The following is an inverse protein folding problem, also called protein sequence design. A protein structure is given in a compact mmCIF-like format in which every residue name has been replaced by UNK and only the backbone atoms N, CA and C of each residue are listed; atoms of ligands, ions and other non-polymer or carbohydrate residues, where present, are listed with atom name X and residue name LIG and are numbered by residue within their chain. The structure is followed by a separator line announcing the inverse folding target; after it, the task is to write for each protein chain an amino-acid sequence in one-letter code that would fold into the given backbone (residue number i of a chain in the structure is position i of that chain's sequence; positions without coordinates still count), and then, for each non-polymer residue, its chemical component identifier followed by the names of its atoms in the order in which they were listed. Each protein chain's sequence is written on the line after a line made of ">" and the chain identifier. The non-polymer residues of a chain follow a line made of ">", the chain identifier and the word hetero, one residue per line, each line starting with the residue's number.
data_IF_612369363236
#
_entry.id   IF_612369363236
#
_cell.length_a   1.000
_cell.length_b   1.000
_cell.length_c   1.000
_cell.angle_alpha   90.00
_cell.angle_beta   90.00
_cell.angle_gamma   90.00
#
_symmetry.space_group_name_H-M   'P 1'
#
loop_
_entity.id
_entity.type
_entity.pdbx_description
1 polymer ?
#
# COMPACT_ATOMS: atom_id res chain seq x y z
N UNK A 1 14.32 -33.17 29.68
CA UNK A 1 15.19 -31.80 29.24
C UNK A 1 14.06 -31.23 28.20
N UNK A 2 12.83 -30.43 28.51
CA UNK A 2 11.97 -29.86 27.11
C UNK A 2 12.56 -28.65 27.08
N UNK A 3 12.68 -28.67 25.50
CA UNK A 3 13.20 -27.41 24.93
C UNK A 3 12.20 -26.13 25.08
N UNK A 4 12.25 -25.67 25.84
CA UNK A 4 11.57 -24.11 26.13
C UNK A 4 12.21 -23.56 24.83
N UNK A 5 12.46 -23.16 24.21
CA UNK A 5 12.55 -21.49 22.97
C UNK A 5 11.91 -20.68 23.72
N UNK A 6 12.47 -19.70 24.51
CA UNK A 6 12.09 -18.43 24.89
C UNK A 6 11.30 -18.11 24.07
N UNK A 7 9.92 -17.07 23.62
CA UNK A 7 9.28 -16.37 22.20
C UNK A 7 10.36 -15.05 22.21
N UNK A 8 10.63 -15.28 20.77
CA UNK A 8 11.46 -14.65 20.14
C UNK A 8 10.93 -13.37 20.25
N UNK A 9 11.45 -11.89 20.23
CA UNK A 9 11.39 -10.64 20.56
C UNK A 9 9.89 -10.17 19.66
N UNK A 10 9.01 -10.35 20.16
CA UNK A 10 7.32 -10.03 19.44
C UNK A 10 7.17 -8.54 18.89
N UNK A 11 8.41 -7.62 19.53
CA UNK A 11 8.53 -6.14 19.35
C UNK A 11 8.77 -5.57 17.87
N UNK A 12 9.93 -6.54 17.59
CA UNK A 12 10.90 -6.11 16.61
C UNK A 12 9.75 -6.67 14.61
N UNK A 13 9.93 -7.59 14.87
CA UNK A 13 8.96 -8.53 14.04
C UNK A 13 7.52 -7.55 13.11
N UNK A 14 6.77 -7.11 13.96
CA UNK A 14 5.60 -6.42 13.88
C UNK A 14 5.82 -5.55 12.59
N UNK A 15 6.79 -4.45 12.94
CA UNK A 15 7.41 -3.20 12.31
C UNK A 15 7.99 -3.57 11.08
N UNK A 16 8.55 -4.54 11.02
CA UNK A 16 8.94 -5.02 9.67
C UNK A 16 8.37 -5.73 8.43
N UNK A 17 7.06 -6.58 9.49
CA UNK A 17 6.03 -7.22 8.76
C UNK A 17 4.88 -6.18 8.19
N UNK A 18 4.50 -5.15 9.12
CA UNK A 18 3.83 -4.08 8.53
C UNK A 18 4.39 -3.23 7.00
N UNK A 19 5.95 -3.20 7.27
CA UNK A 19 6.63 -2.80 6.44
C UNK A 19 6.66 -3.57 4.95
N UNK A 20 6.87 -4.52 4.94
CA UNK A 20 6.75 -5.51 3.73
C UNK A 20 5.41 -5.38 2.95
N UNK A 21 4.53 -6.14 3.88
CA UNK A 21 2.66 -5.37 3.87
C UNK A 21 2.65 -4.27 3.36
N UNK A 22 3.01 -2.92 3.50
CA UNK A 22 2.87 -1.37 2.64
C UNK A 22 3.12 -1.81 1.72
N UNK A 23 4.78 -2.10 1.71
CA UNK A 23 5.27 -2.13 0.32
C UNK A 23 4.54 -3.33 -0.86
N UNK A 24 4.27 -4.50 -0.50
CA UNK A 24 3.42 -4.96 -1.56
C UNK A 24 2.04 -4.53 -1.97
N UNK A 25 1.47 -4.06 -0.85
CA UNK A 25 0.12 -3.03 -1.20
C UNK A 25 0.02 -1.48 -2.12
N UNK A 26 1.61 -1.72 -1.83
CA UNK A 26 2.33 -0.14 -2.86
C UNK A 26 1.86 -1.13 -4.25
N UNK A 27 2.92 -2.13 -4.50
CA UNK A 27 3.35 -2.57 -5.56
C UNK A 27 1.82 -2.79 -6.55
N UNK A 28 1.32 -3.51 -5.76
CA UNK A 28 -0.39 -4.07 -5.96
C UNK A 28 -0.98 -2.84 -7.01
N UNK A 29 -0.72 -1.15 -5.80
CA UNK A 29 -1.99 -0.44 -6.43
C UNK A 29 -1.02 0.30 -7.39
N UNK A 30 0.36 0.14 -7.42
CA UNK A 30 1.04 0.49 -8.97
C UNK A 30 0.65 -0.64 -10.12
N UNK A 31 0.32 -1.89 -9.80
CA UNK A 31 -0.03 -2.34 -10.80
C UNK A 31 -0.86 -2.10 -11.33
N UNK A 32 -2.52 -1.77 -10.49
CA UNK A 32 -3.90 -1.80 -10.69
C UNK A 32 -4.18 0.13 -11.78
N UNK A 33 -2.52 0.81 -11.10
CA UNK A 33 -2.63 2.68 -12.15
C UNK A 33 -2.37 1.97 -12.97
N UNK A 34 -1.50 1.07 -13.66
CA UNK A 34 -1.15 0.65 -14.88
C UNK A 34 -1.95 0.23 -15.61
N UNK A 35 -2.78 -0.97 -15.16
CA UNK A 35 -3.93 -1.43 -15.80
C UNK A 35 -4.91 -0.12 -16.34
N UNK A 36 -5.43 0.80 -15.36
CA UNK A 36 -6.24 1.81 -15.37
C UNK A 36 -5.77 2.99 -16.30
N UNK A 37 -4.81 2.71 -16.60
CA UNK A 37 -4.00 3.81 -17.36
C UNK A 37 -4.02 3.28 -18.87
N UNK A 38 -3.51 2.45 -18.87
CA UNK A 38 -3.83 1.11 -20.08
C UNK A 38 -5.09 1.22 -20.54
N UNK A 39 -6.05 1.12 -19.99
CA UNK A 39 -7.00 0.39 -20.53
C UNK A 39 -8.05 1.56 -20.74
N UNK A 40 -7.53 3.14 -19.88
CA UNK A 40 -8.30 4.23 -20.07
C UNK A 40 -7.84 4.79 -21.26
N UNK A 41 -6.64 4.48 -22.21
CA UNK A 41 -5.84 4.58 -23.32
C UNK A 41 -6.10 4.20 -24.70
N UNK A 42 -6.99 2.90 -23.82
CA UNK A 42 -7.34 1.80 -25.40
C UNK A 42 -8.54 2.87 -25.61
N UNK A 43 -9.42 3.47 -24.80
CA UNK A 43 -10.17 4.15 -25.20
C UNK A 43 -11.83 3.01 -25.32
N UNK A 44 -11.52 1.87 -25.65
CA UNK A 44 -12.25 0.73 -26.36
C UNK A 44 -13.98 1.33 -24.98
N UNK A 45 -14.56 1.89 -26.28
CA UNK A 45 -15.93 2.22 -26.13
C UNK A 45 -16.94 0.65 -25.45
N UNK A 46 -17.17 0.48 -24.21
CA UNK A 46 -17.96 -0.38 -23.40
C UNK A 46 -19.21 0.42 -23.06
N UNK A 47 -20.02 -0.31 -23.85
CA UNK A 47 -21.25 0.02 -24.01
C UNK A 47 -21.99 -0.77 -22.35
N UNK A 48 -21.64 -1.29 -21.95
CA UNK A 48 -21.55 -1.38 -20.68
C UNK A 48 -22.91 -0.53 -19.69
N UNK A 49 -24.13 -1.06 -19.79
CA UNK A 49 -25.38 -0.69 -19.06
C UNK A 49 -25.04 -0.39 -17.53
N UNK A 50 -23.70 -1.15 -16.88
CA UNK A 50 -23.82 -0.82 -15.26
C UNK A 50 -22.14 -0.04 -15.48
N UNK A 51 -22.53 0.89 -14.01
CA UNK A 51 -21.64 2.63 -14.05
C UNK A 51 -20.87 1.95 -12.84
N UNK A 52 -20.72 0.82 -11.93
CA UNK A 52 -19.93 0.48 -10.86
C UNK A 52 -20.15 -1.42 -10.87
N UNK A 53 -18.94 -1.90 -11.43
CA UNK A 53 -18.21 -3.73 -10.95
C UNK A 53 -17.21 -3.17 -10.14
N UNK A 54 -16.94 -4.26 -8.91
CA UNK A 54 -16.73 -4.10 -8.16
C UNK A 54 -15.21 -4.43 -8.03
N UNK A 55 -15.15 -5.32 -9.77
CA UNK A 55 -13.90 -5.66 -10.20
C UNK A 55 -13.08 -4.46 -11.26
N UNK A 56 -13.58 -3.13 -11.65
CA UNK A 56 -13.14 -2.26 -12.06
C UNK A 56 -12.09 -1.48 -11.32
N UNK A 57 -12.29 -1.33 -10.44
CA UNK A 57 -10.72 -1.35 -9.20
C UNK A 57 -9.43 -1.94 -9.64
N UNK A 58 -9.51 -3.15 -10.27
CA UNK A 58 -8.49 -3.76 -10.86
C UNK A 58 -7.97 -2.58 -12.14
N UNK A 59 -8.77 -1.83 -12.73
CA UNK A 59 -8.26 -1.11 -14.26
C UNK A 59 -8.15 -2.13 -15.22
N UNK A 60 -9.31 -2.88 -15.33
CA UNK A 60 -9.39 -3.70 -16.36
C UNK A 60 -10.62 -3.68 -16.73
N UNK A 61 -11.81 -3.23 -16.22
CA UNK A 61 -13.04 -3.28 -16.76
C UNK A 61 -14.00 -2.19 -16.23
N UNK A 62 -15.01 -1.64 -16.93
CA UNK A 62 -15.82 -0.29 -16.14
C UNK A 62 -15.34 0.73 -17.24
N UNK A 63 -16.38 1.67 -16.82
CA UNK A 63 -16.86 3.29 -17.84
C UNK A 63 -15.53 3.85 -17.95
N UNK A 64 -14.90 4.06 -18.84
CA UNK A 64 -13.47 4.86 -19.29
C UNK A 64 -13.38 5.90 -18.39
N UNK A 65 -14.72 7.04 -18.54
CA UNK A 65 -14.85 8.28 -17.75
C UNK A 65 -14.63 8.26 -16.62
N UNK A 66 -15.38 6.85 -16.00
CA UNK A 66 -15.63 6.36 -14.26
C UNK A 66 -13.79 6.05 -13.91
N UNK A 67 -13.19 5.34 -14.84
CA UNK A 67 -11.89 4.78 -14.58
C UNK A 67 -10.87 5.94 -14.28
N UNK A 68 -10.95 6.95 -15.27
CA UNK A 68 -9.96 8.33 -15.21
C UNK A 68 -10.46 9.36 -14.42
N UNK A 69 -11.64 9.31 -14.49
CA UNK A 69 -12.23 10.71 -13.18
C UNK A 69 -12.45 10.20 -11.70
N UNK A 70 -13.12 8.91 -11.58
CA UNK A 70 -12.69 8.51 -9.38
C UNK A 70 -11.87 7.14 -9.48
N UNK A 71 -11.93 5.94 -10.62
CA UNK A 71 -10.95 4.88 -10.22
C UNK A 71 -9.07 5.47 -9.58
N UNK A 72 -8.61 6.16 -10.82
CA UNK A 72 -7.07 6.89 -10.85
C UNK A 72 -7.51 7.54 -10.02
N UNK A 73 -7.84 8.87 -9.47
CA UNK A 73 -7.86 9.55 -8.46
C UNK A 73 -8.33 9.01 -6.82
N UNK A 74 -9.09 7.50 -6.75
CA UNK A 74 -9.45 7.54 -5.63
C UNK A 74 -7.80 6.42 -4.92
N UNK A 75 -7.60 6.08 -6.34
CA UNK A 75 -6.14 4.78 -5.71
C UNK A 75 -4.96 5.87 -5.80
N UNK A 76 -4.59 7.06 -6.38
CA UNK A 76 -3.52 7.50 -6.08
C UNK A 76 -3.90 8.09 -4.71
N UNK A 77 -4.89 8.78 -3.90
CA UNK A 77 -4.85 9.33 -2.62
C UNK A 77 -4.88 7.39 -1.98
N UNK A 78 -4.95 6.71 -2.11
CA UNK A 78 -4.73 5.31 -1.36
C UNK A 78 -3.11 4.90 -1.17
N UNK A 79 -2.53 5.21 -2.54
CA UNK A 79 -0.97 5.13 -2.73
C UNK A 79 -0.43 6.19 -1.73
N UNK A 80 -0.75 7.78 -1.85
CA UNK A 80 0.12 8.88 -0.79
C UNK A 80 -0.59 8.62 0.79
N UNK A 81 -1.55 7.93 0.88
CA UNK A 81 -1.66 7.72 2.67
C UNK A 81 -0.80 6.08 2.82
N UNK A 82 -0.25 5.15 1.99
CA UNK A 82 0.58 4.18 2.28
C UNK A 82 2.19 4.33 2.34
N UNK A 83 2.11 5.30 1.76
CA UNK A 83 3.42 6.37 1.32
C UNK A 83 3.84 7.05 2.48
N UNK A 84 2.30 7.52 3.22
CA UNK A 84 2.84 8.48 4.35
C UNK A 84 3.36 7.42 5.79
N UNK A 85 2.34 6.49 5.51
CA UNK A 85 1.97 5.43 6.71
C UNK A 85 3.70 4.88 6.38
N UNK A 86 4.41 4.43 6.06
CA UNK A 86 6.07 3.92 5.39
C UNK A 86 6.88 4.86 6.15
N UNK A 87 6.70 6.23 5.62
CA UNK A 87 7.41 7.55 5.95
C UNK A 87 7.04 7.57 7.81
N UNK A 88 6.07 7.69 8.40
CA UNK A 88 6.21 7.40 9.76
C UNK A 88 6.54 6.33 10.36
N UNK A 89 6.95 5.14 9.88
CA UNK A 89 7.25 3.88 10.80
C UNK A 89 8.90 4.20 10.42
N UNK A 90 9.44 4.40 9.46
CA UNK A 90 11.12 4.67 9.12
C UNK A 90 11.25 6.07 10.41
N UNK A 91 10.44 7.47 10.35
CA UNK A 91 10.64 8.37 11.59
C UNK A 91 10.13 7.58 12.88
N UNK A 92 9.67 6.97 13.39
CA UNK A 92 9.71 6.14 14.56
C UNK A 92 10.94 5.75 14.70
N UNK A 93 11.12 4.79 13.76
CA UNK A 93 12.39 4.07 14.04
C UNK A 93 13.85 4.65 14.04
N UNK A 94 14.07 6.32 13.34
CA UNK A 94 14.83 6.59 13.70
C UNK A 94 14.76 7.55 14.95
N UNK A 95 13.31 7.98 15.51
CA UNK A 95 13.47 8.44 16.55
C UNK A 95 13.80 7.84 17.82
N UNK A 96 13.39 6.44 17.84
CA UNK A 96 13.65 5.07 18.67
C UNK A 96 15.40 4.88 18.91
N UNK A 97 16.26 5.13 17.86
CA UNK A 97 17.81 4.70 17.16
C UNK A 97 18.21 5.93 18.23
N UNK A 98 17.73 7.10 18.12
CA UNK A 98 18.21 8.36 18.62
C UNK A 98 17.67 8.43 20.18
N UNK A 99 17.00 8.02 20.74
CA UNK A 99 16.87 7.73 22.03
C UNK A 99 17.83 6.63 22.52
N UNK A 100 17.59 5.70 22.01
CA UNK A 100 18.33 4.55 22.68
C UNK A 100 20.17 5.53 23.04
N UNK A 101 20.28 5.68 22.14
CA UNK A 101 21.81 6.68 22.16
C UNK A 101 22.33 7.32 23.03
N UNK A 102 20.96 8.61 23.26
CA UNK A 102 21.04 9.19 24.70
C UNK A 102 21.40 8.41 26.20
N UNK A 103 20.23 7.43 25.93
CA UNK A 103 19.76 6.59 27.20
C UNK A 103 21.30 5.46 27.14
N UNK A 104 21.57 5.53 26.30
CA UNK A 104 22.92 4.15 26.66
C UNK A 104 24.49 5.32 26.99
N UNK A 105 24.47 6.79 27.23
CA UNK A 105 25.52 7.71 27.58
C UNK A 105 25.61 8.00 29.05
N UNK A 106 25.10 7.24 29.88
CA UNK A 106 25.14 7.53 31.16
C UNK A 106 26.36 6.42 31.59
#
# INVERSE_FOLDING_TARGET
>A
MSDYEPPVSKGKNMAEQKRRSIQEQLRSIEQRLQNAEEYAAENVNVEGSSWLHMDDWRGKSGHPSWIKNQMIPAVKRVRAKKEKALETIDDRAKGKKLAKRRSGAS
#
